data_IF_361270400651
#
_entry.id   IF_361270400651
#
_cell.length_a   1.000
_cell.length_b   1.000
_cell.length_c   1.000
_cell.angle_alpha   90.00
_cell.angle_beta   90.00
_cell.angle_gamma   90.00
#
_symmetry.space_group_name_H-M   'P 1'
#
loop_
_entity.id
_entity.type
_entity.pdbx_description
1 polymer ?
#
# COMPACT_ATOMS: atom_id res chain seq x y z
N UNK A 1 -30.30 15.77 -16.39
CA UNK A 1 -29.73 15.78 -17.45
C UNK A 1 -27.63 14.82 -17.11
N UNK A 2 -27.40 13.97 -17.51
CA UNK A 2 -26.22 13.09 -17.00
C UNK A 2 -25.06 14.32 -17.38
N UNK A 3 -24.34 14.46 -16.53
CA UNK A 3 -23.16 15.22 -16.67
C UNK A 3 -22.35 14.26 -17.32
N UNK A 4 -21.52 15.08 -18.57
CA UNK A 4 -20.86 14.23 -19.30
C UNK A 4 -19.37 13.86 -18.88
N UNK A 5 -18.77 13.26 -19.26
CA UNK A 5 -17.10 12.99 -18.53
C UNK A 5 -16.15 14.14 -18.94
N UNK A 6 -17.01 15.12 -19.92
CA UNK A 6 -16.12 16.54 -20.04
C UNK A 6 -16.54 17.01 -18.79
N UNK A 7 -16.87 17.24 -17.67
CA UNK A 7 -17.47 17.52 -16.42
C UNK A 7 -16.27 17.24 -15.40
N UNK A 8 -15.89 15.78 -15.70
CA UNK A 8 -14.63 15.27 -15.04
C UNK A 8 -13.39 16.11 -15.16
N UNK A 9 -13.25 16.29 -16.51
CA UNK A 9 -11.31 16.91 -16.91
C UNK A 9 -11.98 18.20 -16.64
N UNK A 10 -13.22 18.97 -16.16
CA UNK A 10 -12.80 20.46 -15.85
C UNK A 10 -12.35 20.46 -14.05
N UNK A 11 -12.99 19.43 -13.65
CA UNK A 11 -12.39 19.24 -12.02
C UNK A 11 -10.89 19.23 -12.10
N UNK A 12 -10.28 19.09 -12.68
CA UNK A 12 -8.75 18.86 -13.29
C UNK A 12 -8.30 20.42 -12.74
N UNK A 13 -7.74 20.75 -12.01
CA UNK A 13 -6.87 21.87 -11.35
C UNK A 13 -5.58 21.88 -12.72
N UNK A 14 -5.48 22.77 -13.75
CA UNK A 14 -4.75 23.03 -15.01
C UNK A 14 -2.82 22.69 -14.82
N UNK A 15 -2.56 22.22 -13.41
CA UNK A 15 -1.25 22.09 -12.82
C UNK A 15 -0.91 21.01 -12.46
N UNK A 16 -1.92 19.62 -12.70
CA UNK A 16 -1.38 18.08 -12.17
C UNK A 16 -1.32 17.89 -11.03
N UNK A 17 -1.82 18.58 -9.96
CA UNK A 17 -2.07 18.14 -8.93
C UNK A 17 -3.66 17.17 -8.25
N UNK A 18 -3.46 16.29 -7.92
CA UNK A 18 -4.48 15.26 -7.61
C UNK A 18 -4.56 16.32 -6.25
N UNK A 19 -5.95 16.63 -6.10
CA UNK A 19 -6.36 17.49 -5.11
C UNK A 19 -7.71 15.92 -4.49
N UNK A 20 -6.52 14.92 -3.56
CA UNK A 20 -6.84 13.81 -2.90
C UNK A 20 -7.96 14.64 -2.41
N UNK A 21 -9.51 14.38 -2.96
CA UNK A 21 -10.39 14.85 -1.91
C UNK A 21 -11.37 13.55 -1.42
N UNK A 22 -11.99 12.97 -0.57
CA UNK A 22 -12.74 12.16 -0.52
C UNK A 22 -13.61 12.09 -1.15
N UNK A 23 -14.75 13.17 -1.52
CA UNK A 23 -15.46 13.49 -2.45
C UNK A 23 -15.05 13.12 -3.67
N UNK A 24 -13.74 12.74 -4.28
CA UNK A 24 -13.45 12.97 -5.36
C UNK A 24 -13.64 11.26 -5.85
N UNK A 25 -13.49 10.18 -4.72
CA UNK A 25 -13.91 8.90 -5.10
C UNK A 25 -15.05 8.39 -5.07
N UNK A 26 -15.58 9.16 -4.08
CA UNK A 26 -17.21 9.03 -4.49
C UNK A 26 -17.77 9.68 -5.07
N UNK A 27 -17.51 10.43 -5.48
CA UNK A 27 -17.95 10.71 -7.23
C UNK A 27 -17.61 10.01 -8.22
N UNK A 28 -16.65 9.22 -8.11
CA UNK A 28 -16.12 8.16 -9.46
C UNK A 28 -16.99 7.43 -9.17
N UNK A 29 -17.44 6.82 -7.66
CA UNK A 29 -18.38 5.45 -7.58
C UNK A 29 -19.55 5.87 -7.96
N UNK A 30 -19.92 7.29 -7.68
CA UNK A 30 -21.09 7.53 -8.76
C UNK A 30 -21.14 7.16 -9.89
N UNK A 31 -20.13 7.54 -10.45
CA UNK A 31 -20.07 7.24 -12.03
C UNK A 31 -20.33 5.93 -12.31
N UNK A 32 -19.41 5.06 -12.26
CA UNK A 32 -18.49 3.99 -12.18
C UNK A 32 -20.57 2.87 -11.73
N UNK A 33 -21.16 3.32 -11.06
CA UNK A 33 -22.47 2.46 -10.61
C UNK A 33 -23.82 3.53 -11.85
N UNK A 34 -23.60 4.32 -12.62
CA UNK A 34 -24.24 5.67 -13.31
C UNK A 34 -24.00 4.54 -14.67
N UNK A 35 -22.77 3.94 -14.90
CA UNK A 35 -22.53 3.48 -16.40
C UNK A 35 -22.46 1.62 -15.89
N UNK A 36 -22.69 1.47 -15.19
CA UNK A 36 -23.55 0.24 -15.06
C UNK A 36 -24.41 -0.08 -15.10
N UNK A 37 -25.05 0.54 -15.05
CA UNK A 37 -26.89 1.22 -14.64
C UNK A 37 -27.26 0.86 -15.90
N UNK A 38 -26.77 2.16 -16.59
CA UNK A 38 -27.15 2.90 -18.36
C UNK A 38 -26.84 1.55 -18.88
N UNK A 39 -25.88 0.81 -18.81
CA UNK A 39 -25.45 -0.66 -19.76
C UNK A 39 -26.25 -1.48 -19.53
N UNK A 40 -26.28 -1.50 -18.34
CA UNK A 40 -27.49 -2.92 -17.85
C UNK A 40 -29.10 -2.96 -19.13
N UNK A 41 -29.19 -1.56 -18.55
CA UNK A 41 -30.67 -1.04 -19.09
C UNK A 41 -30.96 -0.69 -20.57
N UNK A 42 -29.89 -0.42 -20.91
CA UNK A 42 -29.83 -0.41 -22.76
C UNK A 42 -29.25 -1.66 -23.30
N UNK A 43 -28.77 -2.68 -23.01
CA UNK A 43 -28.24 -4.03 -23.73
C UNK A 43 -28.77 -4.97 -22.78
N UNK A 44 -29.17 -5.09 -21.69
CA UNK A 44 -29.64 -6.29 -21.06
C UNK A 44 -31.21 -6.11 -20.50
N UNK A 45 -32.06 -5.02 -20.92
CA UNK A 45 -33.16 -4.96 -20.75
C UNK A 45 -33.70 -6.21 -20.59
N UNK A 46 -34.61 -6.53 -19.44
CA UNK A 46 -35.59 -8.09 -19.75
C UNK A 46 -34.77 -9.73 -19.35
N UNK A 47 -33.41 -9.82 -18.69
CA UNK A 47 -32.95 -10.60 -18.69
C UNK A 47 -33.10 -10.85 -17.30
N UNK A 48 -34.24 -11.90 -16.69
CA UNK A 48 -34.42 -12.09 -15.36
C UNK A 48 -33.30 -13.41 -15.43
N UNK A 49 -32.00 -12.83 -14.22
CA UNK A 49 -30.98 -13.42 -13.93
C UNK A 49 -31.73 -15.20 -13.22
N UNK A 50 -31.56 -16.14 -13.51
CA UNK A 50 -31.52 -17.61 -13.37
C UNK A 50 -30.77 -17.31 -12.32
N UNK A 51 -30.78 -17.46 -11.25
CA UNK A 51 -30.07 -17.81 -10.16
C UNK A 51 -29.22 -19.22 -10.43
N UNK A 52 -28.19 -19.50 -9.92
CA UNK A 52 -27.38 -20.33 -9.71
C UNK A 52 -25.60 -20.06 -10.74
N UNK A 53 -25.50 -18.82 -10.95
CA UNK A 53 -24.29 -18.36 -11.40
C UNK A 53 -24.21 -17.15 -10.77
N UNK A 54 -23.76 -17.33 -9.51
CA UNK A 54 -23.44 -16.37 -8.50
C UNK A 54 -22.14 -15.36 -8.51
N UNK A 55 -21.06 -16.38 -9.01
CA UNK A 55 -19.30 -15.89 -9.32
C UNK A 55 -18.68 -15.97 -10.67
N UNK A 56 -20.23 -14.87 -11.42
CA UNK A 56 -19.66 -14.59 -12.82
C UNK A 56 -19.39 -12.90 -12.96
N UNK A 57 -18.20 -12.11 -13.29
CA UNK A 57 -18.47 -10.82 -14.29
C UNK A 57 -19.72 -10.85 -14.69
N UNK A 58 -20.32 -8.89 -14.83
CA UNK A 58 -21.39 -8.69 -14.85
C UNK A 58 -20.93 -8.71 -16.78
N UNK A 59 -21.83 -8.94 -17.69
CA UNK A 59 -21.35 -8.61 -19.31
C UNK A 59 -21.64 -7.34 -19.27
N UNK A 60 -20.07 -6.39 -19.80
CA UNK A 60 -20.48 -4.75 -20.24
C UNK A 60 -20.19 -4.48 -21.30
N UNK A 61 -20.47 -3.85 -22.14
CA UNK A 61 -20.52 -3.38 -23.46
C UNK A 61 -19.82 -2.96 -23.50
N UNK A 62 -18.24 -2.85 -24.74
CA UNK A 62 -17.53 -2.09 -25.52
C UNK A 62 -17.88 -0.95 -25.27
N UNK A 63 -18.78 -0.05 -25.13
CA UNK A 63 -18.95 1.57 -24.85
C UNK A 63 -18.94 1.80 -23.64
N UNK A 64 -19.33 1.09 -22.44
CA UNK A 64 -19.36 1.01 -21.27
C UNK A 64 -17.83 1.01 -20.69
N UNK A 65 -17.71 -0.29 -21.07
CA UNK A 65 -15.79 -0.73 -21.00
C UNK A 65 -14.95 0.48 -21.14
N UNK A 66 -15.51 0.79 -22.67
CA UNK A 66 -14.24 2.36 -22.80
C UNK A 66 -14.42 3.20 -21.89
N UNK A 67 -15.66 4.13 -21.44
CA UNK A 67 -15.92 5.64 -20.24
C UNK A 67 -15.26 4.60 -19.21
N UNK A 68 -15.69 3.39 -18.91
CA UNK A 68 -15.34 3.04 -17.45
C UNK A 68 -13.49 3.29 -17.47
N UNK A 69 -12.54 2.29 -18.06
CA UNK A 69 -11.46 2.49 -18.37
C UNK A 69 -10.81 4.11 -18.54
N UNK A 70 -11.39 4.88 -19.15
CA UNK A 70 -11.01 6.48 -19.35
C UNK A 70 -11.17 6.74 -17.76
N UNK A 71 -12.32 6.22 -16.87
CA UNK A 71 -12.63 7.30 -15.60
C UNK A 71 -11.76 6.75 -14.68
N UNK A 72 -11.30 5.13 -14.65
CA UNK A 72 -10.59 4.48 -13.42
C UNK A 72 -9.19 4.93 -13.87
N UNK A 73 -8.48 4.86 -15.25
CA UNK A 73 -7.10 5.56 -15.60
C UNK A 73 -6.05 6.29 -15.00
N UNK A 74 -6.77 7.51 -14.32
CA UNK A 74 -5.85 8.56 -13.64
C UNK A 74 -6.15 8.60 -12.42
N UNK A 75 -7.46 7.22 -11.74
CA UNK A 75 -7.31 7.36 -9.90
C UNK A 75 -6.08 6.71 -9.48
N UNK A 76 -5.94 6.75 -8.38
CA UNK A 76 -5.30 5.96 -7.40
C UNK A 76 -5.52 4.80 -7.45
N UNK A 77 -4.48 3.55 -6.73
CA UNK A 77 -4.86 2.52 -6.74
C UNK A 77 -5.74 2.32 -4.96
N UNK A 78 -5.41 3.35 -3.98
CA UNK A 78 -6.50 2.91 -2.48
C UNK A 78 -7.83 3.54 -3.26
N UNK A 79 -8.06 4.65 -4.53
CA UNK A 79 -9.03 4.99 -5.28
C UNK A 79 -10.21 4.11 -5.22
N UNK A 80 -9.32 3.51 -6.28
CA UNK A 80 -9.99 1.88 -7.01
C UNK A 80 -10.42 0.86 -6.15
N UNK A 81 -9.65 0.70 -5.27
CA UNK A 81 -9.56 0.04 -4.15
C UNK A 81 -10.82 0.04 -3.27
N UNK A 82 -10.54 1.31 -2.93
CA UNK A 82 -12.54 1.76 -2.53
C UNK A 82 -13.59 1.78 -3.32
N UNK A 83 -13.50 1.81 -4.37
CA UNK A 83 -14.29 1.31 -5.52
C UNK A 83 -14.97 -0.07 -5.43
N UNK A 84 -13.95 -0.75 -6.33
CA UNK A 84 -14.24 -2.34 -5.55
C UNK A 84 -14.75 -2.80 -4.68
N UNK A 85 -14.31 -2.32 -3.35
CA UNK A 85 -14.98 -2.44 -1.88
C UNK A 85 -16.21 -2.29 -1.67
N UNK A 86 -16.57 -1.20 -2.62
CA UNK A 86 -18.48 -0.16 -2.37
C UNK A 86 -19.34 -1.40 -3.54
N UNK A 87 -18.77 -1.79 -4.64
CA UNK A 87 -19.70 -2.62 -5.64
C UNK A 87 -20.21 -4.54 -5.39
N UNK A 88 -21.08 -4.43 -5.49
CA UNK A 88 -21.57 -5.77 -5.65
C UNK A 88 -20.58 -6.71 -6.51
N UNK A 89 -20.51 -7.86 -6.27
CA UNK A 89 -19.31 -8.62 -6.55
C UNK A 89 -19.46 -8.98 -7.97
N UNK A 90 -20.69 -9.05 -8.98
CA UNK A 90 -20.77 -9.09 -10.21
C UNK A 90 -20.28 -8.13 -10.93
N UNK A 91 -20.47 -6.69 -10.56
CA UNK A 91 -19.98 -5.21 -10.82
C UNK A 91 -18.29 -5.24 -10.50
N UNK A 92 -18.01 -5.68 -9.40
CA UNK A 92 -16.76 -6.01 -8.89
C UNK A 92 -16.02 -6.50 -10.16
N UNK A 93 -15.82 -7.04 -9.83
CA UNK A 93 -15.29 -8.50 -11.09
C UNK A 93 -15.51 -7.76 -12.67
N UNK A 94 -16.67 -7.10 -12.70
CA UNK A 94 -16.31 -6.84 -14.52
C UNK A 94 -15.68 -5.20 -13.98
N UNK A 95 -15.51 -4.98 -13.27
CA UNK A 95 -14.74 -3.32 -13.25
C UNK A 95 -13.29 -3.69 -12.83
N UNK A 96 -13.14 -4.81 -12.34
CA UNK A 96 -11.74 -5.23 -11.60
C UNK A 96 -10.62 -5.73 -13.22
N UNK A 97 -11.48 -6.78 -14.14
CA UNK A 97 -11.19 -6.90 -15.45
C UNK A 97 -10.93 -5.63 -16.60
N UNK A 98 -11.23 -4.47 -16.26
CA UNK A 98 -10.60 -2.98 -16.78
C UNK A 98 -9.86 -2.67 -16.39
N UNK A 99 -9.43 -3.11 -14.85
CA UNK A 99 -7.70 -2.57 -14.28
C UNK A 99 -7.09 -2.22 -15.10
N UNK A 100 -5.82 -1.51 -15.18
CA UNK A 100 -4.78 -1.52 -15.96
C UNK A 100 -4.02 -3.01 -14.90
N UNK A 101 -3.38 -3.69 -15.93
CA UNK A 101 -2.08 -4.42 -14.99
C UNK A 101 -0.81 -4.02 -14.20
N UNK A 102 -0.68 -2.99 -14.66
CA UNK A 102 0.51 -2.27 -13.95
C UNK A 102 0.15 -1.86 -12.37
N UNK A 103 -1.25 -1.71 -12.08
CA UNK A 103 -1.94 -1.58 -10.78
C UNK A 103 -2.60 -2.51 -10.22
N UNK A 104 -2.62 -3.77 -10.49
CA UNK A 104 -2.96 -4.76 -10.15
C UNK A 104 -2.58 -5.37 -8.55
N UNK A 105 -0.89 -5.33 -8.76
CA UNK A 105 -0.37 -5.39 -7.11
C UNK A 105 -0.75 -4.41 -5.96
N UNK A 106 -0.98 -3.10 -6.52
CA UNK A 106 -0.92 -1.68 -5.26
C UNK A 106 -2.45 -1.83 -5.16
N UNK A 107 -3.63 -2.35 -6.14
CA UNK A 107 -4.80 -2.52 -5.83
C UNK A 107 -4.75 -3.61 -4.87
N UNK A 108 -4.36 -4.44 -5.02
CA UNK A 108 -4.31 -5.73 -4.10
C UNK A 108 -4.19 -5.43 -2.55
N UNK A 109 -3.28 -4.94 -2.50
CA UNK A 109 -2.71 -4.71 -1.25
C UNK A 109 -3.65 -3.59 -0.06
N UNK A 110 -4.15 -2.34 -1.35
CA UNK A 110 -4.71 -1.52 -0.78
C UNK A 110 -6.28 -2.02 -0.32
N UNK A 111 -6.88 -3.44 -1.00
CA UNK A 111 -8.54 -4.23 -0.47
C UNK A 111 -8.41 -4.51 0.85
N UNK A 112 -9.64 -4.51 1.80
CA UNK A 112 -10.04 -5.84 2.52
C UNK A 112 -9.60 -7.22 2.04
N UNK A 113 -9.62 -7.67 3.14
CA UNK A 113 -9.12 -9.31 2.93
C UNK A 113 -10.47 -10.20 2.18
N UNK A 114 -11.59 -9.98 2.40
CA UNK A 114 -12.55 -10.10 1.87
C UNK A 114 -12.72 -10.17 0.38
N UNK A 115 -12.60 -8.70 0.03
CA UNK A 115 -12.73 -8.23 -1.46
C UNK A 115 -11.40 -8.78 -2.21
N UNK A 116 -9.93 -9.08 -1.61
CA UNK A 116 -8.72 -9.23 -2.05
C UNK A 116 -8.74 -10.84 -2.60
N UNK A 117 -9.70 -11.78 -1.72
CA UNK A 117 -10.02 -13.35 -1.78
C UNK A 117 -10.51 -13.22 -3.21
N UNK A 118 -11.87 -12.38 -3.25
CA UNK A 118 -12.06 -12.49 -5.02
C UNK A 118 -11.49 -12.14 -6.01
N UNK A 119 -10.89 -11.05 -5.46
CA UNK A 119 -10.05 -10.69 -7.13
C UNK A 119 -8.85 -11.90 -7.59
N UNK A 120 -8.05 -11.90 -6.82
CA UNK A 120 -7.03 -12.93 -6.75
C UNK A 120 -7.65 -14.25 -6.96
N UNK A 121 -9.06 -14.91 -6.78
CA UNK A 121 -9.63 -16.02 -7.40
C UNK A 121 -10.33 -15.19 -9.07
N UNK A 122 -10.30 -14.38 -9.35
CA UNK A 122 -10.62 -13.94 -10.67
C UNK A 122 -9.56 -14.05 -11.89
N UNK A 123 -7.79 -13.55 -11.21
CA UNK A 123 -6.84 -13.64 -11.77
C UNK A 123 -6.25 -15.16 -12.41
N UNK A 124 -5.64 -14.63 -13.57
CA UNK A 124 -5.08 -16.01 -13.76
C UNK A 124 -3.51 -15.89 -12.97
N UNK A 125 -2.79 -17.31 -13.14
CA UNK A 125 -1.71 -17.65 -12.54
C UNK A 125 -0.46 -16.37 -13.14
N UNK A 126 -0.43 -16.43 -14.47
CA UNK A 126 0.56 -15.03 -14.92
C UNK A 126 0.25 -13.74 -14.73
N UNK A 127 -1.17 -13.66 -14.98
CA UNK A 127 -1.41 -12.07 -14.13
C UNK A 127 -0.99 -12.08 -12.95
N UNK A 128 -1.31 -12.86 -11.94
CA UNK A 128 -1.30 -13.26 -10.54
C UNK A 128 0.28 -12.73 -10.07
N UNK A 129 1.53 -13.15 -11.05
CA UNK A 129 2.82 -13.02 -10.48
C UNK A 129 3.28 -12.11 -11.26
N UNK A 130 2.76 -11.67 -12.79
CA UNK A 130 3.44 -10.22 -12.39
C UNK A 130 2.31 -9.41 -11.92
N UNK A 131 1.48 -8.88 -11.31
CA UNK A 131 0.97 -8.58 -9.67
C UNK A 131 2.29 -8.67 -8.89
N UNK A 132 1.99 -9.62 -8.38
CA UNK A 132 2.84 -9.75 -6.89
C UNK A 132 4.24 -9.20 -7.52
N UNK A 133 5.03 -9.79 -8.44
CA UNK A 133 6.50 -9.27 -8.83
C UNK A 133 6.88 -7.73 -8.64
N UNK A 134 5.33 -6.61 -8.49
CA UNK A 134 5.81 -5.40 -9.21
C UNK A 134 6.08 -4.68 -7.36
N UNK A 135 5.59 -5.75 -6.51
CA UNK A 135 5.26 -5.44 -4.92
C UNK A 135 6.97 -4.82 -4.42
N UNK A 136 6.71 -4.54 -3.41
CA UNK A 136 7.87 -4.65 -2.11
C UNK A 136 7.98 -5.75 -1.73
N UNK A 137 8.97 -6.14 -0.90
CA UNK A 137 9.06 -7.19 0.21
C UNK A 137 8.29 -7.18 1.14
N UNK A 138 7.95 -6.63 1.83
CA UNK A 138 7.02 -6.30 2.88
C UNK A 138 5.76 -6.37 2.53
N UNK A 139 5.07 -5.81 1.49
CA UNK A 139 4.06 -6.22 0.72
C UNK A 139 3.49 -7.16 0.42
N UNK A 140 4.57 -7.72 -0.42
CA UNK A 140 4.54 -9.81 -0.95
C UNK A 140 4.72 -10.16 0.63
N UNK A 141 5.12 -9.47 2.06
CA UNK A 141 4.92 -10.95 2.68
C UNK A 141 3.48 -10.46 3.44
N UNK A 142 2.88 -9.22 3.39
CA UNK A 142 1.06 -9.31 3.89
C UNK A 142 0.28 -10.19 2.92
N UNK A 143 0.68 -10.68 1.58
CA UNK A 143 -0.01 -11.55 0.73
C UNK A 143 -0.13 -12.70 0.37
N UNK A 144 0.94 -13.54 1.12
CA UNK A 144 1.88 -14.76 1.17
C UNK A 144 0.38 -15.43 1.57
N UNK A 145 -0.33 -15.35 2.57
CA UNK A 145 -1.44 -16.00 3.21
C UNK A 145 -2.56 -16.43 2.15
N UNK A 146 -2.58 -15.03 1.31
CA UNK A 146 -3.72 -15.19 0.27
C UNK A 146 -3.35 -15.92 -1.18
N UNK A 147 -2.02 -15.93 -1.28
CA UNK A 147 -1.03 -16.42 -3.02
C UNK A 147 -1.81 -17.62 -2.83
N UNK A 148 -2.06 -18.40 -3.65
CA UNK A 148 -2.04 -19.79 -4.13
C UNK A 148 -0.10 -19.95 -3.60
N UNK A 149 -0.02 -21.42 -3.26
CA UNK A 149 1.48 -21.97 -3.13
C UNK A 149 1.95 -21.96 -4.61
N UNK A 150 1.80 -22.13 -5.93
CA UNK A 150 2.86 -22.31 -7.13
C UNK A 150 3.06 -20.99 -7.22
N UNK A 151 2.07 -19.91 -7.03
CA UNK A 151 2.42 -18.51 -7.46
C UNK A 151 3.62 -17.83 -6.71
N UNK A 152 3.10 -18.40 -4.96
CA UNK A 152 4.30 -18.19 -4.37
C UNK A 152 6.22 -18.17 -4.71
N UNK A 153 5.61 -19.48 -4.65
CA UNK A 153 7.07 -20.49 -5.23
C UNK A 153 7.44 -19.80 -6.74
N UNK A 154 6.87 -18.88 -7.15
CA UNK A 154 7.40 -18.62 -9.16
C UNK A 154 7.68 -17.46 -8.25
N UNK A 155 7.42 -16.19 -7.80
CA UNK A 155 7.67 -14.70 -7.06
C UNK A 155 8.82 -15.36 -6.31
N UNK A 156 9.05 -15.92 -5.34
CA UNK A 156 10.31 -16.45 -4.51
C UNK A 156 11.14 -16.78 -5.41
N UNK A 157 10.73 -17.36 -6.66
CA UNK A 157 12.00 -17.61 -7.66
C UNK A 157 12.82 -16.53 -8.40
N UNK A 158 12.15 -15.07 -8.69
CA UNK A 158 12.42 -13.78 -9.33
C UNK A 158 13.02 -13.34 -7.84
N UNK A 159 12.70 -12.96 -7.00
CA UNK A 159 13.72 -12.34 -5.80
C UNK A 159 15.14 -12.34 -5.96
N UNK A 160 15.74 -11.58 -5.64
CA UNK A 160 16.86 -11.31 -5.31
C UNK A 160 16.86 -12.43 -3.80
N UNK A 161 18.42 -12.61 -3.56
CA UNK A 161 18.95 -13.62 -2.40
C UNK A 161 18.41 -12.75 -0.92
N UNK A 162 18.71 -11.37 -1.47
CA UNK A 162 18.81 -10.11 -0.36
C UNK A 162 16.57 -10.01 -0.18
N UNK A 163 16.40 -10.16 -0.90
CA UNK A 163 14.93 -10.04 -1.03
C UNK A 163 14.02 -11.34 -0.42
N UNK A 164 14.48 -12.71 -0.87
CA UNK A 164 14.64 -13.70 0.17
C UNK A 164 14.32 -13.91 1.31
N UNK A 165 15.90 -13.46 1.49
CA UNK A 165 15.97 -13.27 3.16
C UNK A 165 15.18 -12.28 3.82
N UNK A 166 14.85 -11.20 3.16
CA UNK A 166 14.07 -10.25 3.75
C UNK A 166 12.40 -10.81 4.23
N UNK A 167 11.88 -11.61 2.78
CA UNK A 167 10.55 -12.18 2.95
C UNK A 167 10.39 -13.20 4.18
N UNK A 168 11.14 -14.18 3.70
CA UNK A 168 11.92 -14.99 5.28
C UNK A 168 11.33 -14.31 6.60
N UNK A 169 12.58 -13.52 6.27
CA UNK A 169 12.56 -12.73 8.33
C UNK A 169 11.22 -12.43 8.47
N UNK A 170 10.12 -11.18 7.71
CA UNK A 170 9.05 -10.80 7.55
C UNK A 170 8.27 -11.94 8.14
N UNK A 171 8.01 -12.89 7.27
CA UNK A 171 6.98 -14.21 7.69
C UNK A 171 7.46 -15.11 8.76
N UNK A 172 8.38 -14.59 9.51
CA UNK A 172 9.26 -15.45 10.52
C UNK A 172 8.88 -15.16 11.82
N UNK A 173 8.32 -13.31 12.08
CA UNK A 173 7.56 -12.67 13.21
C UNK A 173 6.39 -12.60 13.03
N UNK A 174 6.04 -12.69 14.18
CA UNK A 174 4.36 -12.37 14.68
C UNK A 174 3.40 -11.50 14.23
N UNK A 175 2.56 -11.45 13.58
CA UNK A 175 1.37 -10.71 12.45
C UNK A 175 1.28 -9.26 13.34
N UNK A 176 1.19 -9.34 14.89
CA UNK A 176 0.94 -8.37 15.18
C UNK A 176 2.23 -7.77 15.43
N UNK A 177 2.92 -7.82 15.24
CA UNK A 177 4.42 -7.23 15.45
C UNK A 177 4.91 -6.24 14.27
N UNK A 178 6.35 -5.24 15.31
CA UNK A 178 6.85 -4.16 14.03
C UNK A 178 7.39 -4.98 13.26
N UNK A 179 7.75 -6.73 13.40
CA UNK A 179 8.94 -7.02 12.70
C UNK A 179 8.19 -7.61 11.13
N UNK A 180 7.06 -8.32 11.43
CA UNK A 180 6.28 -8.24 9.94
C UNK A 180 5.65 -7.14 9.54
N UNK A 181 5.64 -6.37 9.83
CA UNK A 181 5.00 -4.95 9.40
C UNK A 181 6.14 -4.06 9.14
N UNK A 182 7.48 -4.18 8.98
CA UNK A 182 8.59 -3.45 8.82
C UNK A 182 9.20 -3.10 7.66
N UNK A 183 9.19 -2.13 6.98
CA UNK A 183 9.76 -1.93 5.52
C UNK A 183 11.07 -2.07 5.45
N UNK A 184 11.94 -2.88 4.65
CA UNK A 184 13.15 -2.93 4.52
C UNK A 184 14.16 -2.09 3.24
N UNK A 185 13.30 -1.01 2.64
CA UNK A 185 13.59 0.14 1.93
C UNK A 185 13.99 1.01 2.95
N UNK A 186 15.66 0.73 3.34
CA UNK A 186 16.19 1.55 4.30
C UNK A 186 17.24 2.61 3.19
N UNK A 187 17.13 3.98 3.26
CA UNK A 187 18.55 4.88 3.44
C UNK A 187 19.58 4.81 4.28
N UNK A 188 20.71 4.35 4.70
CA UNK A 188 21.50 4.43 5.23
C UNK A 188 22.55 4.85 4.62
N UNK A 189 23.37 5.52 5.63
CA UNK A 189 25.14 6.56 5.71
C UNK A 189 25.54 5.83 6.89
N UNK A 190 26.83 6.34 6.15
CA UNK A 190 28.08 6.43 7.20
C UNK A 190 28.30 7.76 8.17
N UNK A 191 28.49 7.19 9.93
CA UNK A 191 28.63 8.32 10.56
C UNK A 191 30.54 9.43 9.87
N UNK A 192 31.34 8.47 9.54
CA UNK A 192 32.54 9.46 9.07
C UNK A 192 31.88 10.41 7.40
N UNK A 193 31.07 10.59 7.33
CA UNK A 193 30.54 10.84 5.80
C UNK A 193 30.08 12.69 5.85
N UNK A 194 30.59 13.40 5.03
CA UNK A 194 30.03 14.43 4.96
C UNK A 194 28.56 15.18 4.51
N UNK A 195 27.76 15.97 4.79
CA UNK A 195 26.80 16.09 4.10
C UNK A 195 27.32 16.50 2.40
N UNK A 196 28.40 16.56 1.78
CA UNK A 196 27.76 16.83 0.23
C UNK A 196 28.11 15.21 0.10
N UNK A 197 28.64 14.37 0.51
CA UNK A 197 28.78 12.64 0.01
C UNK A 197 27.16 11.98 -0.01
N UNK A 198 26.54 12.57 0.96
CA UNK A 198 25.29 11.83 1.26
C UNK A 198 24.28 13.20 0.50
N UNK A 199 24.25 14.04 0.10
CA UNK A 199 23.66 14.50 -1.02
C UNK A 199 23.91 14.05 -2.22
N UNK A 200 25.32 13.41 -2.80
CA UNK A 200 25.54 12.78 -3.88
C UNK A 200 25.20 11.48 -3.87
N UNK A 201 25.24 10.93 -3.07
CA UNK A 201 24.26 9.28 -2.67
C UNK A 201 23.26 9.63 -3.06
N UNK A 202 21.89 10.25 -2.26
CA UNK A 202 20.76 10.73 -2.02
C UNK A 202 20.36 10.65 -3.94
N UNK A 203 21.23 11.51 -4.48
CA UNK A 203 20.88 11.67 -5.66
C UNK A 203 21.24 11.12 -6.95
N UNK A 204 21.96 9.47 -6.47
CA UNK A 204 21.64 8.45 -7.34
C UNK A 204 20.43 7.80 -7.53
N UNK A 205 19.45 8.00 -6.48
CA UNK A 205 18.03 6.99 -6.64
C UNK A 205 17.27 7.88 -7.41
N UNK A 206 16.88 7.54 -8.24
CA UNK A 206 15.62 8.03 -9.12
C UNK A 206 15.11 8.51 -8.61
N UNK A 207 13.88 7.48 -7.52
CA UNK A 207 13.00 7.85 -6.72
C UNK A 207 13.57 7.60 -5.20
N UNK A 208 13.39 8.42 -3.84
CA UNK A 208 13.74 7.73 -2.67
C UNK A 208 12.73 6.67 -2.20
N UNK A 209 13.07 5.87 -1.84
CA UNK A 209 11.83 5.05 -1.08
C UNK A 209 10.66 5.63 -0.36
N UNK A 210 9.11 5.38 -0.22
CA UNK A 210 8.13 6.39 0.25
C UNK A 210 8.61 6.31 1.56
N UNK A 211 7.80 7.67 2.23
CA UNK A 211 7.80 7.92 3.68
C UNK A 211 9.17 8.40 3.68
N UNK A 212 10.38 8.76 2.74
CA UNK A 212 11.76 8.91 3.22
C UNK A 212 11.62 10.58 3.78
N UNK A 213 11.69 10.67 5.34
CA UNK A 213 11.89 11.52 5.90
C UNK A 213 13.35 12.03 6.89
N UNK A 214 14.03 10.97 6.55
CA UNK A 214 15.49 10.88 7.28
C UNK A 214 15.66 9.78 6.75
N UNK A 215 17.12 9.78 7.43
CA UNK A 215 17.97 8.86 6.67
C UNK A 215 18.85 8.22 8.09
N UNK A 216 19.32 6.97 7.83
CA UNK A 216 19.58 6.29 9.07
C UNK A 216 21.54 6.20 9.30
N UNK A 217 22.15 6.45 10.27
CA UNK A 217 23.09 7.06 10.31
C UNK A 217 23.67 5.46 11.20
N UNK A 218 24.51 4.41 10.40
CA UNK A 218 25.41 3.27 10.83
C UNK A 218 26.85 3.49 10.88
N UNK A 219 27.23 2.57 12.11
CA UNK A 219 28.63 2.24 12.04
C UNK A 219 28.87 1.40 10.70
N UNK A 220 30.15 1.01 10.55
CA UNK A 220 30.78 -0.26 9.69
C UNK A 220 30.04 -1.85 9.44
N UNK A 221 29.13 -1.92 11.08
CA UNK A 221 28.63 -3.37 11.17
C UNK A 221 27.29 -3.25 10.94
N UNK A 222 26.64 -2.34 10.74
CA UNK A 222 25.39 -1.58 10.91
C UNK A 222 24.36 -1.13 11.74
N UNK A 223 25.50 -1.08 13.03
CA UNK A 223 24.93 -0.84 14.14
C UNK A 223 24.54 1.02 14.26
N UNK A 224 22.98 0.85 14.58
CA UNK A 224 22.59 2.24 14.69
C UNK A 224 22.82 2.77 15.25
N UNK A 225 23.70 4.48 14.60
CA UNK A 225 24.32 5.68 15.56
C UNK A 225 23.44 6.94 15.86
N UNK A 226 22.38 6.93 15.01
CA UNK A 226 21.90 8.25 14.92
C UNK A 226 20.85 8.54 13.61
N UNK A 227 20.17 9.37 14.03
CA UNK A 227 19.23 9.71 12.11
C UNK A 227 19.43 11.69 11.60
N UNK A 228 19.33 11.87 10.57
CA UNK A 228 19.45 12.82 10.26
C UNK A 228 18.52 13.10 9.39
N UNK A 229 17.48 13.84 9.43
CA UNK A 229 16.33 14.80 8.49
C UNK A 229 16.98 14.98 7.12
N UNK A 230 15.81 14.74 6.13
CA UNK A 230 16.32 15.72 5.26
C UNK A 230 16.51 17.31 5.11
N UNK A 231 15.45 17.40 5.88
CA UNK A 231 15.34 18.84 6.22
C UNK A 231 17.19 19.45 6.20
N UNK A 232 17.45 18.97 7.39
CA UNK A 232 19.02 18.95 8.07
C UNK A 232 20.02 18.83 6.60
N UNK A 233 19.90 17.94 6.22
CA UNK A 233 20.49 17.33 5.18
C UNK A 233 20.88 18.97 3.63
N UNK A 234 19.76 19.36 3.51
CA UNK A 234 19.22 20.18 2.68
C UNK A 234 19.84 21.69 3.48
N UNK A 235 19.76 21.92 4.17
CA UNK A 235 19.86 23.21 4.94
C UNK A 235 21.04 23.29 5.57
N UNK A 236 21.74 22.54 5.26
CA UNK A 236 23.24 21.98 6.41
C UNK A 236 24.29 22.71 5.48
N UNK A 237 25.26 23.44 5.95
CA UNK A 237 26.91 23.62 4.75
C UNK A 237 27.27 22.07 4.24
N UNK A 238 27.65 21.73 2.92
CA UNK A 238 27.91 20.47 2.59
C UNK A 238 29.39 19.57 3.10
N UNK A 239 29.97 20.50 4.09
CA UNK A 239 31.10 20.54 4.27
C UNK A 239 30.90 19.96 5.67
N UNK A 240 30.26 19.70 6.21
CA UNK A 240 30.19 19.06 8.20
C UNK A 240 30.15 17.86 8.19
N UNK A 241 30.10 17.25 8.76
CA UNK A 241 30.39 15.76 8.88
C UNK A 241 29.34 15.36 9.93
N UNK A 242 28.73 14.38 9.15
CA UNK A 242 27.28 13.88 9.49
C UNK A 242 27.68 13.39 11.20
N UNK A 243 28.48 13.25 11.52
CA UNK A 243 28.54 12.56 12.71
C UNK A 243 28.16 14.12 14.08
N UNK A 244 28.46 15.16 13.58
CA UNK A 244 28.13 16.53 14.37
C UNK A 244 26.84 17.13 14.05
N UNK A 245 26.17 16.16 12.98
CA UNK A 245 24.75 17.07 13.17
C UNK A 245 23.80 15.84 13.56
N UNK A 246 23.84 14.62 13.24
CA UNK A 246 23.03 13.50 13.59
C UNK A 246 22.44 13.41 14.99
N UNK A 247 20.91 13.12 15.08
CA UNK A 247 20.69 12.87 16.40
C UNK A 247 20.47 11.63 16.99
N UNK A 248 20.88 11.71 18.03
CA UNK A 248 21.20 10.19 18.66
C UNK A 248 20.40 9.73 19.30
N UNK A 249 19.32 10.70 20.03
CA UNK A 249 18.47 10.40 21.26
C UNK A 249 17.28 10.25 20.13
N UNK A 250 17.01 8.98 19.59
CA UNK A 250 15.66 8.93 18.73
C UNK A 250 15.19 7.64 19.49
N UNK A 251 13.54 7.14 18.97
CA UNK A 251 13.28 6.49 19.35
C UNK A 251 13.47 5.06 18.54
N UNK A 252 13.94 3.73 18.86
CA UNK A 252 14.40 2.97 18.22
C UNK A 252 13.07 1.87 18.42
N UNK A 253 12.74 0.63 17.24
CA UNK A 253 11.52 0.13 17.56
C UNK A 253 12.71 -1.65 17.68
N UNK A 254 11.88 -2.88 18.13
CA UNK A 254 12.46 -3.95 18.41
C UNK A 254 11.43 -4.72 17.25
N UNK A 255 11.92 -5.58 16.55
CA UNK A 255 11.10 -6.40 15.78
C UNK A 255 10.03 -7.25 16.30
N UNK A 256 10.33 -7.80 17.60
CA UNK A 256 9.62 -8.14 18.48
C UNK A 256 8.32 -7.55 19.26
N UNK A 257 8.77 -6.19 18.85
CA UNK A 257 7.86 -5.29 20.02
C UNK A 257 6.11 -5.26 19.30
N UNK A 258 4.98 -5.05 19.50
CA UNK A 258 3.34 -5.40 19.14
C UNK A 258 3.54 -3.84 18.07
N UNK A 259 2.92 -3.77 16.86
CA UNK A 259 2.60 -2.99 16.13
C UNK A 259 1.75 -1.80 16.97
N UNK A 260 0.53 -2.23 17.89
CA UNK A 260 -0.48 -1.07 18.39
C UNK A 260 0.68 -0.38 19.29
N UNK A 261 1.88 -1.22 20.06
CA UNK A 261 2.59 0.24 20.95
C UNK A 261 3.42 1.04 20.30
N UNK A 262 3.76 0.35 19.06
CA UNK A 262 4.50 1.18 18.16
C UNK A 262 3.38 2.23 17.38
N UNK A 263 2.13 2.40 17.35
CA UNK A 263 1.33 3.23 16.90
C UNK A 263 1.40 4.14 18.18
N UNK A 264 1.05 3.91 19.03
CA UNK A 264 0.53 4.83 19.99
C UNK A 264 2.47 6.18 20.43
N UNK A 265 3.32 5.29 20.46
CA UNK A 265 4.72 6.07 19.71
C UNK A 265 4.69 7.15 18.66
N UNK A 266 4.57 6.08 17.55
CA UNK A 266 4.17 7.38 16.31
C UNK A 266 3.15 8.71 16.59
N UNK A 267 1.84 8.30 16.95
CA UNK A 267 0.95 9.07 17.41
C UNK A 267 1.40 10.60 18.28
N UNK A 268 1.97 10.20 19.27
CA UNK A 268 2.85 10.70 20.22
C UNK A 268 4.08 11.57 19.88
N UNK A 269 4.56 11.26 19.30
CA UNK A 269 5.97 11.67 18.81
C UNK A 269 5.84 12.33 17.22
N UNK A 270 4.63 12.36 16.91
CA UNK A 270 4.60 12.89 15.52
C UNK A 270 5.67 12.07 14.20
N UNK A 271 5.74 11.21 14.82
CA UNK A 271 6.49 10.24 13.67
C UNK A 271 6.14 10.06 12.12
N UNK A 272 7.34 10.14 11.06
CA UNK A 272 6.90 10.02 9.63
C UNK A 272 7.69 8.50 9.85
N UNK A 273 8.56 8.02 9.86
CA UNK A 273 9.43 6.73 10.40
C UNK A 273 10.40 6.85 11.66
N UNK A 274 10.24 5.14 11.78
CA UNK A 274 11.22 5.03 13.10
C UNK A 274 11.85 3.89 12.37
N UNK A 275 13.48 3.76 13.00
CA UNK A 275 14.00 2.64 12.71
C UNK A 275 13.62 1.67 13.56
N UNK A 276 14.10 0.24 12.91
CA UNK A 276 14.00 -1.23 13.85
C UNK A 276 15.45 -2.10 14.01
N UNK A 277 15.57 -2.40 15.04
CA UNK A 277 16.80 -2.58 15.27
C UNK A 277 17.05 -3.85 15.74
N UNK A 278 17.68 -4.69 15.30
CA UNK A 278 17.75 -6.10 16.38
C UNK A 278 18.19 -5.70 17.33
N UNK A 279 18.76 -7.35 18.19
CA UNK A 279 18.95 -7.48 20.00
C UNK A 279 20.34 -6.96 19.94
N UNK A 280 21.31 -6.86 18.52
CA UNK A 280 22.70 -6.74 18.74
C UNK A 280 22.89 -4.74 18.43
N UNK A 281 21.50 -4.60 18.20
CA UNK A 281 21.46 -2.86 17.85
C UNK A 281 21.43 -2.33 16.34
N UNK A 282 21.94 -3.30 15.51
CA UNK A 282 22.18 -3.31 13.96
C UNK A 282 20.34 -3.12 13.73
N UNK A 283 20.48 -1.90 12.80
CA UNK A 283 19.50 -1.51 11.50
C UNK A 283 19.01 -2.81 10.49
N UNK A 284 17.86 -3.45 11.17
CA UNK A 284 17.09 -4.17 10.04
C UNK A 284 16.01 -3.73 9.17
N UNK A 285 15.29 -2.65 9.76
CA UNK A 285 14.36 -1.83 9.04
C UNK A 285 14.06 -0.59 9.71
N UNK A 286 12.69 -0.41 9.02
CA UNK A 286 11.92 0.91 9.66
C UNK A 286 10.84 0.37 9.61
N UNK A 287 9.73 1.63 10.09
CA UNK A 287 8.26 1.63 10.43
C UNK A 287 8.22 2.90 9.98
N UNK A 288 7.30 2.82 8.89
CA UNK A 288 6.43 4.18 8.50
C UNK A 288 5.01 4.01 9.14
N UNK A 289 4.74 5.78 9.10
CA UNK A 289 3.08 6.25 9.25
C UNK A 289 2.53 5.38 8.34
N UNK A 290 2.51 4.66 6.92
CA UNK A 290 1.70 4.04 6.25
C UNK A 290 1.44 3.01 7.19
N UNK A 291 2.14 2.08 7.28
CA UNK A 291 1.87 1.28 8.24
C UNK A 291 1.08 0.97 9.31
N UNK A 292 1.16 2.45 10.25
CA UNK A 292 1.02 2.99 11.73
C UNK A 292 -0.45 2.95 10.99
N UNK A 293 -1.41 3.59 10.10
CA UNK A 293 -2.54 4.09 9.43
C UNK A 293 -3.35 2.86 9.66
N UNK A 294 -2.57 1.58 8.73
CA UNK A 294 -3.11 0.27 8.47
C UNK A 294 -3.63 -0.45 9.98
N UNK A 295 -2.45 -0.33 10.21
CA UNK A 295 -2.30 -1.14 12.53
C UNK A 295 -3.91 -0.15 12.83
N UNK A 296 -4.23 1.16 13.05
CA UNK A 296 -5.09 1.75 13.11
C UNK A 296 -6.51 1.14 13.34
N UNK A 297 -6.42 0.95 11.51
CA UNK A 297 -7.77 0.66 10.84
C UNK A 297 -8.12 -0.54 11.51
N UNK A 298 -7.07 -1.56 11.38
CA UNK A 298 -7.69 -3.05 11.44
C UNK A 298 -7.99 -3.16 13.44
N UNK A 299 -7.48 -2.36 14.25
CA UNK A 299 -7.84 -2.41 15.55
C UNK A 299 -8.74 -2.06 15.67
N UNK A 300 -9.58 -0.84 14.71
CA UNK A 300 -10.77 -0.41 14.72
C UNK A 300 -11.96 -1.16 14.24
N UNK A 301 -11.41 -1.96 13.28
CA UNK A 301 -12.44 -3.37 12.50
C UNK A 301 -12.39 -3.67 13.98
N UNK A 302 -11.83 -4.52 14.04
CA UNK A 302 -11.74 -5.97 15.16
C UNK A 302 -12.83 -5.34 16.26
N UNK A 303 -12.25 -3.90 17.01
CA UNK A 303 -13.39 -3.27 17.82
C UNK A 303 -14.52 -3.15 17.40
N UNK A 304 -15.05 -3.07 16.39
CA UNK A 304 -16.36 -3.25 15.82
C UNK A 304 -16.89 -4.46 15.70
N UNK A 305 -16.46 -5.59 14.98
CA UNK A 305 -16.76 -6.59 15.43
C UNK A 305 -16.96 -7.32 16.51
N UNK A 306 -16.45 -7.00 18.01
CA UNK A 306 -16.27 -7.15 19.27
C UNK A 306 -17.66 -6.61 19.77
N UNK A 307 -17.70 -5.54 19.51
CA UNK A 307 -18.86 -4.66 20.17
C UNK A 307 -20.20 -5.43 19.55
N UNK A 308 -20.31 -5.77 17.82
CA UNK A 308 -21.31 -6.28 17.21
C UNK A 308 -21.65 -7.83 18.23
N UNK A 309 -20.70 -8.58 18.20
CA UNK A 309 -20.77 -9.80 18.92
C UNK A 309 -21.27 -10.06 20.48
N UNK A 310 -20.74 -8.84 20.82
CA UNK A 310 -21.58 -8.33 22.66
C UNK A 310 -23.03 -8.26 22.30
N UNK A 311 -22.97 -7.32 21.54
CA UNK A 311 -24.86 -6.57 21.26
C UNK A 311 -25.70 -7.69 20.70
N UNK A 312 -25.28 -8.89 19.97
CA UNK A 312 -25.71 -10.13 19.83
C UNK A 312 -26.46 -11.01 20.64
N UNK A 313 -25.43 -11.15 21.85
CA UNK A 313 -25.39 -11.96 22.65
C UNK A 313 -26.49 -11.68 23.92
N UNK A 314 -27.10 -10.56 23.72
CA UNK A 314 -27.96 -9.94 25.04
C UNK A 314 -29.49 -9.96 24.84
N UNK A 315 -29.50 -9.90 23.23
CA UNK A 315 -30.99 -10.64 22.52
C UNK A 315 -30.88 -11.81 22.55
#
# INVERSE_FOLDING_TARGET
MPHSLKDYDELHDGQGHLVRDSEEASRALEWVQQILEKDQDEHHGGVERKGDEDDEALPISDEAAAELRQLLEPLHPADVAWILEALPLDERLAVWNLVKSESDGDILVEVNDGVRETLIDAMDRDELVDAVETLDTDEIADLVDDLPPDVMAQVQEGLSHEERAQLRAAMSYPEESVGARMDFEIVSIREETTIELVLRYLRRFETLPDHTDQVFVVDRLGHLKGTLSLSQILTTDPAVPVKDLMHTDMLTLNPLEDSSDAAQAFERYDLVSAPVVDEAGRLVGRLTVNEIVDVIREESEEDAFAADRKSTRLN
#
